data_IF_062194155783
#
_entry.id   IF_062194155783
#
_cell.length_a   1.000
_cell.length_b   1.000
_cell.length_c   1.000
_cell.angle_alpha   90.00
_cell.angle_beta   90.00
_cell.angle_gamma   90.00
#
_symmetry.space_group_name_H-M   'P 1'
#
loop_
_entity.id
_entity.type
_entity.pdbx_description
1 polymer ?
#
# COMPACT_ATOMS: atom_id res chain seq x y z
N UNK A 1 -12.62 7.14 -2.62
CA UNK A 1 -13.17 7.06 -2.24
C UNK A 1 -13.67 5.94 -1.83
N UNK A 2 -12.24 5.05 -1.74
CA UNK A 2 -11.45 3.74 -0.85
C UNK A 2 -10.46 3.39 -1.08
N UNK A 3 -9.63 2.63 -0.47
CA UNK A 3 -7.85 1.87 -1.09
C UNK A 3 -8.05 1.68 -2.19
N UNK A 4 -8.92 0.63 -2.98
CA UNK A 4 -9.20 -0.16 -4.27
C UNK A 4 -9.00 1.25 -5.29
N UNK A 5 -9.70 1.81 -5.04
CA UNK A 5 -9.60 3.52 -6.08
C UNK A 5 -8.33 4.04 -5.85
N UNK A 6 -8.10 4.36 -5.06
CA UNK A 6 -6.41 5.16 -4.69
C UNK A 6 -5.36 4.18 -5.60
N UNK A 7 -5.86 2.75 -5.24
CA UNK A 7 -4.49 1.97 -5.59
C UNK A 7 -4.52 2.25 -7.47
N UNK A 8 -6.14 1.89 -7.68
CA UNK A 8 -6.50 1.79 -9.27
C UNK A 8 -5.58 3.18 -10.26
N UNK A 9 -6.39 4.53 -9.75
CA UNK A 9 -5.40 5.49 -10.22
C UNK A 9 -3.87 5.92 -9.82
N UNK A 10 -3.50 5.03 -8.58
CA UNK A 10 -2.03 5.28 -8.82
C UNK A 10 -1.46 4.03 -9.47
N UNK A 11 -1.92 2.96 -10.26
CA UNK A 11 -1.49 2.14 -11.11
C UNK A 11 -1.55 2.91 -12.61
N UNK A 12 -2.68 3.74 -12.64
CA UNK A 12 -2.72 4.50 -13.80
C UNK A 12 -1.95 5.85 -14.00
N UNK A 13 -1.39 6.69 -12.92
CA UNK A 13 -0.22 7.48 -12.89
C UNK A 13 0.74 6.92 -13.02
N UNK A 14 0.96 5.70 -12.60
CA UNK A 14 2.22 4.94 -12.94
C UNK A 14 2.32 4.54 -14.68
N UNK A 15 1.36 4.57 -15.17
CA UNK A 15 1.38 4.51 -16.74
C UNK A 15 1.26 3.01 -16.96
N UNK A 16 0.79 2.15 -15.90
CA UNK A 16 0.12 0.38 -16.33
C UNK A 16 -0.66 0.88 -17.62
N UNK A 17 -0.32 -0.03 -18.64
CA UNK A 17 -1.34 -0.44 -19.65
C UNK A 17 -0.98 -1.59 -19.79
N UNK A 18 -2.22 -1.67 -21.26
CA UNK A 18 -2.32 -3.76 -21.56
C UNK A 18 -0.85 -4.12 -21.48
N UNK A 19 -0.77 -5.20 -21.51
CA UNK A 19 0.31 -6.11 -21.51
C UNK A 19 1.16 -5.87 -20.85
N UNK A 20 1.60 -4.63 -19.67
CA UNK A 20 2.65 -4.67 -18.73
C UNK A 20 2.54 -5.42 -18.12
N UNK A 21 4.08 -6.29 -17.82
CA UNK A 21 3.65 -7.17 -15.96
C UNK A 21 4.68 -5.96 -15.11
N UNK A 22 3.82 -6.54 -14.21
CA UNK A 22 3.87 -5.69 -12.73
C UNK A 22 3.73 -7.21 -11.47
N UNK A 23 4.99 -7.05 -10.94
CA UNK A 23 5.07 -7.63 -9.68
C UNK A 23 4.33 -7.64 -7.91
N UNK A 24 3.82 -8.18 -8.19
CA UNK A 24 3.05 -8.45 -7.10
C UNK A 24 3.32 -9.45 -5.85
N UNK A 25 2.83 -9.62 -4.40
CA UNK A 25 2.54 -10.43 -3.69
C UNK A 25 1.49 -11.40 -3.51
N UNK A 26 1.27 -12.84 -2.92
CA UNK A 26 0.16 -13.32 -3.38
C UNK A 26 -0.68 -13.35 -1.93
N UNK A 27 0.41 -12.91 -1.10
CA UNK A 27 -0.44 -12.67 0.46
C UNK A 27 -0.78 -10.88 0.28
N UNK A 28 -2.41 -10.66 -0.17
CA UNK A 28 -2.49 -9.46 -0.35
C UNK A 28 -4.23 -9.19 0.17
N UNK A 29 -4.69 -8.35 0.23
CA UNK A 29 -5.79 -8.39 -0.25
C UNK A 29 -6.23 -7.88 -1.90
N UNK A 30 -7.14 -8.63 -2.21
CA UNK A 30 -7.29 -8.46 -3.85
C UNK A 30 -6.95 -7.21 -4.74
N UNK A 31 -7.24 -6.06 -4.07
CA UNK A 31 -7.30 -4.98 -4.73
C UNK A 31 -5.82 -4.34 -5.38
N UNK A 32 -4.51 -5.09 -4.67
CA UNK A 32 -3.17 -4.51 -5.00
C UNK A 32 -2.94 -5.64 -6.29
N UNK A 33 -3.49 -6.70 -6.72
CA UNK A 33 -3.38 -7.32 -7.82
C UNK A 33 -4.26 -6.69 -8.92
N UNK A 34 -5.66 -6.33 -8.48
CA UNK A 34 -6.13 -6.00 -9.04
C UNK A 34 -6.39 -4.04 -10.17
N UNK A 35 -5.40 -3.82 -8.92
CA UNK A 35 -5.19 -2.49 -9.72
C UNK A 35 -4.36 -2.44 -11.06
N UNK A 36 -3.83 -3.32 -10.89
CA UNK A 36 -3.27 -3.75 -12.03
C UNK A 36 -3.99 -4.02 -13.51
N UNK A 37 -4.34 -5.45 -13.15
CA UNK A 37 -5.57 -5.83 -13.92
C UNK A 37 -6.77 -5.17 -14.99
N UNK A 38 -7.12 -4.10 -13.81
CA UNK A 38 -8.07 -2.72 -14.14
C UNK A 38 -7.48 -1.73 -15.04
N UNK A 39 -5.79 -1.80 -15.52
CA UNK A 39 -5.29 -1.24 -16.05
C UNK A 39 -5.20 -2.07 -17.45
N UNK A 40 -5.44 -3.41 -17.51
CA UNK A 40 -5.05 -4.11 -18.75
C UNK A 40 -3.57 -5.21 -18.90
N UNK A 41 -3.04 -4.76 -17.85
CA UNK A 41 -1.29 -5.09 -16.98
C UNK A 41 -1.78 -6.51 -16.86
N UNK A 42 -0.35 -7.45 -16.08
CA UNK A 42 -0.34 -8.71 -16.01
C UNK A 42 0.43 -8.80 -14.82
N UNK A 43 -0.24 -9.50 -13.80
CA UNK A 43 0.05 -9.85 -12.32
C UNK A 43 1.62 -11.11 -12.46
N UNK A 44 2.40 -10.78 -11.98
CA UNK A 44 3.62 -11.96 -11.77
C UNK A 44 3.42 -11.88 -10.15
N UNK A 45 2.78 -13.03 -10.12
CA UNK A 45 2.99 -12.77 -8.24
C UNK A 45 4.69 -13.15 -7.79
N UNK A 46 5.20 -13.11 -6.64
CA UNK A 46 6.57 -13.58 -6.19
C UNK A 46 6.10 -13.30 -4.67
N UNK A 47 6.27 -15.08 -4.30
CA UNK A 47 6.24 -15.55 -2.99
C UNK A 47 6.56 -14.98 -2.35
N UNK A 48 6.14 -14.94 -0.66
CA UNK A 48 6.65 -14.24 0.78
C UNK A 48 8.00 -14.73 1.28
N UNK A 49 8.53 -14.39 2.48
CA UNK A 49 9.17 -14.54 3.47
C UNK A 49 8.25 -14.62 4.41
N UNK A 50 8.55 -16.50 4.95
CA UNK A 50 7.87 -17.07 5.86
C UNK A 50 8.06 -16.23 7.32
N UNK A 51 8.41 -15.66 7.47
CA UNK A 51 8.77 -14.63 8.75
C UNK A 51 8.01 -13.89 9.00
N UNK A 52 8.07 -12.67 7.80
CA UNK A 52 7.54 -11.71 7.98
C UNK A 52 6.27 -11.26 7.43
N UNK A 53 6.11 -12.26 5.99
CA UNK A 53 5.08 -12.36 5.01
C UNK A 53 5.11 -11.40 4.08
N UNK A 54 5.82 -10.65 3.65
CA UNK A 54 6.50 -9.93 2.66
C UNK A 54 6.41 -9.99 1.23
N UNK A 55 6.84 -9.36 0.43
CA UNK A 55 7.44 -10.11 -0.70
C UNK A 55 8.55 -10.45 -0.69
N UNK A 56 9.69 -11.55 -0.72
CA UNK A 56 10.92 -12.02 -0.48
C UNK A 56 11.79 -11.46 -1.59
N UNK A 57 12.49 -10.71 -0.83
CA UNK A 57 13.58 -9.81 -1.93
C UNK A 57 14.48 -10.96 -2.79
N UNK A 58 14.58 -11.79 -1.98
CA UNK A 58 15.42 -12.63 -3.02
C UNK A 58 14.92 -13.53 -4.04
N UNK A 59 14.24 -13.80 -3.56
CA UNK A 59 12.74 -14.42 -4.99
C UNK A 59 12.49 -13.65 -5.82
N UNK A 60 12.58 -11.90 -5.73
CA UNK A 60 12.33 -11.06 -6.41
C UNK A 60 13.68 -10.96 -7.18
N UNK A 61 14.73 -10.96 -6.52
CA UNK A 61 16.01 -11.06 -7.23
C UNK A 61 15.99 -12.11 -8.35
N UNK A 62 16.16 -13.34 -8.26
CA UNK A 62 15.87 -14.40 -8.25
C UNK A 62 15.11 -14.75 -10.13
N UNK A 63 14.01 -13.78 -9.60
CA UNK A 63 13.16 -13.60 -11.14
C UNK A 63 13.70 -12.87 -11.65
N UNK A 64 14.16 -11.74 -11.60
CA UNK A 64 14.64 -10.39 -11.90
C UNK A 64 15.92 -10.52 -12.89
N UNK A 65 16.66 -11.65 -12.05
CA UNK A 65 18.19 -12.23 -12.53
C UNK A 65 17.97 -12.71 -14.06
N UNK A 66 16.49 -13.70 -14.26
CA UNK A 66 16.33 -14.47 -15.36
C UNK A 66 15.42 -13.86 -16.58
N UNK A 67 14.96 -12.57 -16.06
CA UNK A 67 14.48 -12.05 -16.86
C UNK A 67 15.44 -11.10 -17.55
N UNK A 68 14.72 -10.42 -19.07
CA UNK A 68 15.38 -9.41 -19.68
C UNK A 68 15.16 -7.87 -18.81
N UNK A 69 15.89 -7.03 -19.36
CA UNK A 69 15.64 -5.87 -18.18
C UNK A 69 14.30 -5.15 -19.10
N UNK A 70 13.15 -4.76 -18.35
CA UNK A 70 12.44 -3.96 -18.69
C UNK A 70 10.71 -5.09 -19.14
N UNK A 71 10.80 -6.28 -18.53
CA UNK A 71 10.35 -6.91 -18.98
C UNK A 71 9.01 -6.64 -17.75
N UNK A 72 9.43 -6.25 -16.16
CA UNK A 72 8.52 -5.66 -15.61
C UNK A 72 8.51 -4.72 -15.42
N UNK A 73 7.81 -3.99 -15.28
CA UNK A 73 7.56 -2.16 -15.44
C UNK A 73 7.78 -1.37 -13.64
N UNK A 74 7.15 -2.54 -13.00
CA UNK A 74 7.32 -2.61 -11.25
C UNK A 74 6.73 -3.21 -10.32
N UNK A 75 6.57 -2.74 -9.24
CA UNK A 75 6.36 -3.92 -8.29
C UNK A 75 5.12 -2.83 -7.29
N UNK A 76 4.11 -3.48 -6.83
CA UNK A 76 3.02 -3.55 -5.72
C UNK A 76 3.46 -4.11 -4.02
N UNK A 77 3.98 -3.66 -3.43
CA UNK A 77 4.92 -4.02 -1.95
C UNK A 77 3.76 -3.42 -0.98
N UNK A 78 2.93 -4.35 -0.39
CA UNK A 78 2.33 -4.29 0.89
C UNK A 78 2.86 -4.70 1.94
N UNK A 79 2.53 -3.94 2.71
CA UNK A 79 2.74 -4.00 4.10
C UNK A 79 1.90 -4.88 5.03
N UNK A 80 2.30 -5.94 4.65
CA UNK A 80 0.74 -6.94 5.61
C UNK A 80 0.95 -7.16 6.98
N UNK A 81 -0.11 -7.24 7.50
CA UNK A 81 -0.36 -7.22 8.79
C UNK A 81 0.17 -5.76 9.68
N UNK A 82 0.71 -5.07 8.94
CA UNK A 82 1.05 -3.66 9.23
C UNK A 82 2.72 -3.42 9.24
N UNK A 83 3.40 -4.35 9.03
CA UNK A 83 4.45 -4.66 8.91
C UNK A 83 5.58 -3.87 7.95
N UNK A 84 6.32 -2.99 8.26
CA UNK A 84 6.67 -2.19 7.05
C UNK A 84 8.19 -3.16 5.86
N UNK A 85 8.06 -2.93 4.70
CA UNK A 85 8.91 -3.47 4.10
C UNK A 85 10.12 -2.54 4.68
N UNK A 86 11.39 -3.18 4.34
CA UNK A 86 12.65 -2.17 4.27
C UNK A 86 12.64 -1.50 2.88
N UNK A 87 12.03 -0.57 2.77
CA UNK A 87 11.58 -0.39 1.19
C UNK A 87 13.33 0.61 0.81
N UNK A 88 14.23 0.90 1.32
CA UNK A 88 15.51 1.28 0.72
C UNK A 88 16.41 -0.12 0.14
N UNK A 89 16.13 -1.35 0.27
CA UNK A 89 16.57 -2.81 -0.19
C UNK A 89 15.85 -2.73 -1.65
N UNK A 90 14.18 -2.36 -0.82
CA UNK A 90 13.78 -2.79 -2.70
C UNK A 90 13.88 -1.35 -3.75
N UNK A 91 14.11 -0.70 -3.22
CA UNK A 91 14.48 0.63 -3.92
C UNK A 91 15.70 0.67 -4.90
N UNK A 92 16.92 0.02 -3.99
CA UNK A 92 18.05 0.16 -4.82
C UNK A 92 17.68 -1.18 -6.15
N UNK A 93 17.02 -2.49 -5.75
CA UNK A 93 16.93 -3.35 -6.83
C UNK A 93 15.67 -2.77 -7.78
N UNK A 94 14.74 -2.02 -7.45
CA UNK A 94 14.20 -1.25 -8.58
C UNK A 94 14.69 -0.02 -9.53
N UNK A 95 15.74 0.49 -8.92
CA UNK A 95 16.24 1.47 -9.88
C UNK A 95 17.56 0.63 -10.37
N UNK A 96 17.72 -0.55 -10.16
CA UNK A 96 18.71 -2.24 -11.21
C UNK A 96 17.92 -1.84 -12.23
N UNK A 97 17.19 -2.02 -12.14
CA UNK A 97 15.85 -2.73 -13.30
C UNK A 97 14.85 -1.52 -13.65
N UNK A 98 15.04 -0.54 -13.72
CA UNK A 98 14.22 0.82 -13.75
C UNK A 98 12.74 0.14 -14.04
N UNK A 99 12.45 0.17 -12.93
CA UNK A 99 10.81 -0.13 -12.20
C UNK A 99 10.70 0.65 -10.99
N UNK A 100 9.31 1.15 -11.01
CA UNK A 100 9.00 1.81 -9.68
C UNK A 100 8.29 1.10 -8.53
N UNK A 101 7.99 1.62 -7.62
CA UNK A 101 7.08 1.03 -6.43
C UNK A 101 5.96 1.94 -5.77
N UNK A 102 4.80 1.09 -6.05
CA UNK A 102 3.76 1.17 -5.44
C UNK A 102 3.68 0.53 -4.37
N UNK A 103 3.54 1.38 -3.02
CA UNK A 103 3.74 0.87 -1.92
C UNK A 103 1.84 0.66 -1.51
N UNK A 104 1.34 -0.37 -0.99
CA UNK A 104 0.53 -0.43 -0.05
C UNK A 104 0.42 -0.63 1.20
N UNK A 105 0.38 0.18 1.86
CA UNK A 105 0.60 0.12 3.34
C UNK A 105 -0.79 0.62 3.82
N UNK A 106 -2.10 0.17 3.25
CA UNK A 106 -3.03 -0.17 3.90
C UNK A 106 -3.32 -0.79 5.33
N UNK A 107 -2.36 -1.35 5.91
CA UNK A 107 -2.11 -1.93 6.80
C UNK A 107 -1.30 -1.32 7.91
N UNK A 108 -0.65 -0.78 7.39
CA UNK A 108 0.92 -0.05 8.21
C UNK A 108 0.70 1.65 8.38
N UNK A 109 -0.39 2.07 8.98
CA UNK A 109 -0.63 3.37 9.23
C UNK A 109 0.50 4.11 10.56
N UNK A 110 1.59 4.74 10.22
CA UNK A 110 2.37 5.04 11.26
C UNK A 110 3.48 3.80 11.87
N UNK A 111 3.38 2.56 11.19
CA UNK A 111 5.07 2.18 10.96
C UNK A 111 5.62 2.33 10.36
N UNK A 112 7.11 2.37 10.92
CA UNK A 112 8.11 2.40 10.12
C UNK A 112 9.35 1.59 10.46
N UNK A 113 10.23 1.65 9.62
CA UNK A 113 12.21 0.70 9.81
C UNK A 113 12.96 1.83 9.74
N UNK A 114 13.92 1.53 9.97
CA UNK A 114 15.22 2.64 9.98
C UNK A 114 16.19 1.83 8.95
N UNK A 115 16.60 3.21 9.09
CA UNK A 115 17.29 2.62 6.79
C UNK A 115 18.77 2.84 7.67
N UNK A 116 19.57 2.60 6.49
CA UNK A 116 20.54 2.38 6.29
C UNK A 116 22.06 3.84 6.96
N UNK A 117 20.95 5.02 6.93
CA UNK A 117 21.55 6.27 7.69
C UNK A 117 20.77 6.17 9.03
N UNK A 118 20.34 5.29 9.60
CA UNK A 118 19.67 5.22 11.27
C UNK A 118 18.51 6.50 11.64
N UNK A 119 17.96 7.32 10.04
CA UNK A 119 16.82 7.52 9.79
C UNK A 119 15.46 6.67 10.19
N UNK A 120 14.68 7.07 11.03
CA UNK A 120 13.15 6.27 10.87
C UNK A 120 12.89 6.59 9.63
N UNK A 121 12.31 5.59 8.71
CA UNK A 121 11.84 5.84 7.48
C UNK A 121 9.93 5.24 7.59
N UNK A 122 9.28 6.46 7.94
CA UNK A 122 7.61 5.69 7.66
C UNK A 122 6.79 5.57 6.36
N UNK A 123 5.99 4.48 6.75
CA UNK A 123 5.58 3.96 5.85
C UNK A 123 4.45 5.33 4.86
N UNK A 124 4.92 5.46 3.78
CA UNK A 124 4.21 6.98 3.23
C UNK A 124 4.63 8.12 2.61
N UNK A 125 5.87 8.21 3.86
CA UNK A 125 7.05 9.24 3.23
C UNK A 125 7.21 9.29 2.22
N UNK A 126 7.45 8.90 1.30
CA UNK A 126 7.84 8.75 -0.43
C UNK A 126 9.31 9.09 -0.40
N UNK A 127 9.83 8.24 0.85
CA UNK A 127 11.27 8.18 0.53
C UNK A 127 12.02 7.38 -0.39
N UNK A 128 11.64 6.42 -0.48
CA UNK A 128 11.73 5.18 -1.37
C UNK A 128 10.74 4.40 -2.76
N UNK A 129 9.20 4.94 -2.07
CA UNK A 129 8.02 4.38 -3.31
C UNK A 129 8.00 5.72 -3.71
N UNK A 130 7.27 5.31 -4.97
CA UNK A 130 6.70 5.93 -6.17
C UNK A 130 5.57 6.99 -5.94
N UNK A 131 4.20 6.09 -5.53
CA UNK A 131 2.99 6.11 -4.78
C UNK A 131 3.13 5.46 -3.56
N UNK A 132 2.66 5.91 -2.28
CA UNK A 132 1.88 5.16 -1.49
C UNK A 132 0.41 5.11 -1.08
N UNK A 133 -0.05 3.94 -0.90
CA UNK A 133 -2.08 3.73 -0.83
C UNK A 133 -2.14 3.85 0.38
N UNK A 134 -2.80 4.47 1.49
CA UNK A 134 -3.66 3.88 3.00
C UNK A 134 -5.27 3.69 2.52
N UNK A 135 -5.40 2.56 3.55
CA UNK A 135 -7.15 2.69 3.69
C UNK A 135 -7.76 3.59 4.89
N UNK A 136 -8.59 3.68 4.75
CA UNK A 136 -9.68 4.31 5.77
C UNK A 136 -10.97 3.14 6.31
N UNK A 137 -10.87 1.91 5.84
CA UNK A 137 -12.03 1.42 5.74
C UNK A 137 -11.91 1.06 7.35
N UNK A 138 -13.39 0.20 7.94
CA UNK A 138 -13.61 0.67 9.06
C UNK A 138 -12.88 -0.34 10.22
N UNK A 139 -12.34 -1.35 9.47
CA UNK A 139 -11.48 -2.61 9.99
C UNK A 139 -10.02 -1.75 10.59
N UNK A 140 -9.74 -0.46 9.60
CA UNK A 140 -8.54 -0.09 9.97
C UNK A 140 -8.16 1.08 10.85
N UNK A 141 -6.74 1.08 11.51
CA UNK A 141 -6.26 2.43 12.44
C UNK A 141 -6.92 3.28 12.61
N UNK A 142 -7.52 3.65 11.33
CA UNK A 142 -8.05 4.85 10.90
C UNK A 142 -9.31 4.66 10.00
N UNK A 143 -10.67 5.58 10.47
CA UNK A 143 -11.51 4.94 9.79
C UNK A 143 -12.10 6.55 9.29
N UNK A 144 -12.19 6.50 7.90
CA UNK A 144 -13.91 7.44 7.32
C UNK A 144 -15.11 6.74 6.90
N UNK A 145 -15.40 5.61 7.61
CA UNK A 145 -16.71 4.42 6.87
C UNK A 145 -15.96 3.97 6.15
N UNK A 146 -16.13 4.73 4.91
CA UNK A 146 -15.04 3.77 3.89
C UNK A 146 -14.15 5.06 3.62
N UNK A 147 -13.33 5.13 3.13
CA UNK A 147 -11.92 5.44 2.51
C UNK A 147 -10.85 5.24 1.79
N UNK A 148 -9.87 5.99 1.19
CA UNK A 148 -8.01 6.22 0.97
C UNK A 148 -7.29 7.40 0.65
N UNK A 149 -5.96 7.10 0.56
CA UNK A 149 -5.47 8.18 0.62
C UNK A 149 -4.29 7.49 -0.69
N UNK A 150 -3.84 7.73 -1.49
CA UNK A 150 -2.57 7.87 -1.98
C UNK A 150 -2.01 9.20 -2.00
N UNK A 151 -0.53 8.95 -1.60
CA UNK A 151 0.59 9.53 -1.10
C UNK A 151 1.97 10.09 -2.21
N UNK A 152 2.20 10.74 -2.13
CA UNK A 152 3.23 10.87 -3.51
C UNK A 152 4.52 11.98 -3.32
N UNK A 153 5.93 12.35 -3.78
CA UNK A 153 6.48 13.27 -3.66
C UNK A 153 6.52 13.76 -5.00
N UNK A 154 6.29 12.95 -6.14
CA UNK A 154 6.23 13.24 -7.38
C UNK A 154 4.97 14.22 -7.72
N UNK A 155 5.13 15.35 -8.71
CA UNK A 155 4.29 16.31 -9.06
C UNK A 155 3.54 16.06 -9.57
N UNK A 156 3.93 15.32 -11.07
CA UNK A 156 3.46 14.57 -12.18
C UNK A 156 2.54 13.35 -12.12
N UNK A 157 2.77 12.70 -11.06
CA UNK A 157 1.96 11.74 -10.04
C UNK A 157 1.01 12.04 -9.37
N UNK A 158 0.77 12.98 -8.68
CA UNK A 158 -0.02 13.87 -8.20
C UNK A 158 -1.47 14.49 -8.81
N UNK A 159 -0.80 15.01 -10.14
CA UNK A 159 -1.85 15.73 -10.90
C UNK A 159 -2.58 14.71 -11.46
N UNK A 160 -1.85 13.65 -12.18
CA UNK A 160 -2.05 12.33 -12.96
C UNK A 160 -3.49 11.78 -12.08
N UNK A 161 -3.01 11.67 -10.51
CA UNK A 161 -3.98 10.95 -9.54
C UNK A 161 -4.99 12.17 -9.16
N UNK A 162 -5.02 13.30 -9.12
CA UNK A 162 -6.09 14.31 -9.26
C UNK A 162 -7.06 14.50 -9.89
N UNK A 163 -6.44 14.51 -11.25
CA UNK A 163 -7.44 14.28 -12.70
C UNK A 163 -8.24 13.08 -12.71
N UNK A 164 -7.46 12.35 -12.67
CA UNK A 164 -8.12 10.59 -12.65
C UNK A 164 -9.20 10.49 -12.05
N UNK A 165 -9.16 11.18 -10.48
CA UNK A 165 -9.99 10.97 -9.51
C UNK A 165 -11.30 11.52 -9.64
N UNK A 166 -11.36 13.01 -10.60
CA UNK A 166 -12.30 13.74 -11.07
C UNK A 166 -12.60 13.43 -12.49
N UNK A 167 -13.16 12.73 -12.96
CA UNK A 167 -13.46 12.08 -14.29
C UNK A 167 -12.79 12.49 -15.30
N UNK A 168 -11.24 12.94 -15.24
CA UNK A 168 -10.53 13.36 -16.11
C UNK A 168 -10.40 14.83 -16.13
N UNK A 169 -11.51 15.54 -15.69
CA UNK A 169 -11.89 17.34 -15.88
C UNK A 169 -11.21 17.96 -15.71
N UNK A 170 -10.20 19.40 -16.37
CA UNK A 170 -9.60 20.25 -15.76
C UNK A 170 -10.75 21.73 -16.00
N UNK A 171 -10.26 22.41 -14.62
CA UNK A 171 -10.63 23.97 -15.37
C UNK A 171 -9.32 24.53 -15.93
N UNK A 172 -8.24 24.38 -15.16
CA UNK A 172 -7.43 25.35 -15.48
C UNK A 172 -6.79 25.64 -17.25
N UNK A 173 -7.00 26.68 -16.89
CA UNK A 173 -6.93 27.73 -18.09
C UNK A 173 -6.25 27.66 -19.41
N UNK A 174 -4.78 27.10 -18.89
CA UNK A 174 -3.73 26.62 -19.80
C UNK A 174 -3.72 25.34 -20.48
N UNK A 175 -5.08 23.77 -19.84
CA UNK A 175 -4.93 23.01 -20.78
C UNK A 175 -5.73 23.18 -21.36
N UNK A 176 -6.77 24.09 -21.18
CA UNK A 176 -8.32 24.49 -22.37
C UNK A 176 -8.02 24.48 -23.32
N UNK A 177 -9.00 23.86 -24.47
CA UNK A 177 -8.46 24.31 -26.11
C UNK A 177 -8.96 25.80 -26.74
N UNK A 178 -10.01 26.12 -25.56
CA UNK A 178 -10.81 27.49 -25.83
C UNK A 178 -11.33 27.66 -24.41
N UNK A 179 -11.48 29.61 -24.31
CA UNK A 179 -11.85 30.27 -23.08
C UNK A 179 -13.32 30.50 -23.21
N UNK A 180 -13.93 29.53 -22.87
CA UNK A 180 -15.35 30.12 -22.63
C UNK A 180 -16.29 31.16 -21.34
N UNK A 181 -15.26 31.27 -20.71
CA UNK A 181 -15.67 31.75 -18.92
C UNK A 181 -16.21 30.32 -17.65
N UNK A 182 -15.71 31.32 -16.92
CA UNK A 182 -15.70 30.23 -15.57
C UNK A 182 -16.24 28.90 -15.37
N UNK A 183 -17.23 28.76 -16.27
CA UNK A 183 -18.30 27.73 -16.05
C UNK A 183 -17.43 26.30 -16.98
N UNK A 184 -16.41 26.93 -17.88
CA UNK A 184 -16.09 25.98 -19.32
C UNK A 184 -14.97 25.05 -18.37
N UNK A 185 -15.32 23.75 -18.68
CA UNK A 185 -14.09 22.94 -18.56
C UNK A 185 -13.95 22.05 -20.13
N UNK A 186 -12.87 20.81 -19.64
CA UNK A 186 -12.39 19.72 -20.77
C UNK A 186 -12.21 18.59 -20.22
N UNK A 187 -12.72 17.61 -20.27
CA UNK A 187 -12.03 16.28 -20.27
C UNK A 187 -10.72 16.18 -21.30
N UNK A 188 -9.56 15.86 -20.21
CA UNK A 188 -8.47 15.79 -20.73
C UNK A 188 -7.85 14.27 -20.60
N UNK A 189 -9.34 13.15 -20.03
CA UNK A 189 -8.73 12.06 -19.92
C UNK A 189 -9.61 11.26 -19.56
N UNK A 190 -10.17 9.87 -19.61
CA UNK A 190 -10.82 8.90 -18.92
C UNK A 190 -10.46 9.24 -17.76
N UNK A 191 -11.29 9.85 -16.81
CA UNK A 191 -11.32 9.64 -15.17
C UNK A 191 -12.56 9.29 -14.90
N UNK A 192 -12.30 8.77 -13.60
CA UNK A 192 -13.77 8.14 -12.52
C UNK A 192 -14.58 9.07 -11.84
N UNK A 193 -15.02 9.11 -11.07
CA UNK A 193 -15.90 9.37 -9.46
C UNK A 193 -15.04 8.76 -8.78
N UNK A 194 -14.07 9.19 -8.03
CA UNK A 194 -13.06 8.28 -6.65
C UNK A 194 -12.76 9.29 -5.69
N UNK A 195 -14.02 10.41 -5.57
CA UNK A 195 -13.79 11.21 -4.47
C UNK A 195 -14.14 11.21 -3.26
N UNK A 196 -13.64 11.31 -2.42
CA UNK A 196 -13.91 11.14 -0.90
C UNK A 196 -15.12 12.50 -0.64
N UNK A 197 -15.86 12.31 0.17
CA UNK A 197 -16.56 13.10 0.29
C UNK A 197 -16.54 13.66 2.02
N UNK A 198 -17.01 15.32 2.12
CA UNK A 198 -16.61 16.46 3.32
C UNK A 198 -17.02 15.50 4.70
N UNK A 199 -17.89 14.86 4.60
CA UNK A 199 -18.18 14.10 5.87
C UNK A 199 -17.12 13.10 6.02
N UNK A 200 -16.76 12.53 4.91
CA UNK A 200 -15.79 11.28 5.27
C UNK A 200 -14.91 11.66 5.81
N UNK A 201 -14.07 13.21 5.03
CA UNK A 201 -12.93 13.77 5.27
C UNK A 201 -13.04 14.37 6.78
N UNK A 202 -14.10 14.85 7.06
CA UNK A 202 -14.41 15.28 8.68
C UNK A 202 -14.09 13.88 9.51
N UNK A 203 -14.49 12.77 9.68
CA UNK A 203 -14.48 11.61 10.30
C UNK A 203 -13.01 11.68 9.71
N UNK A 204 -12.36 11.31 9.10
CA UNK A 204 -10.85 11.53 8.89
C UNK A 204 -10.03 12.09 10.07
N UNK A 205 -10.28 13.42 9.42
CA UNK A 205 -9.64 14.39 10.22
C UNK A 205 -9.70 14.06 12.06
N UNK A 206 -10.97 14.06 12.57
CA UNK A 206 -10.91 13.47 13.50
C UNK A 206 -10.15 12.49 14.65
N UNK A 207 -10.34 11.00 13.30
CA UNK A 207 -9.68 9.67 14.14
C UNK A 207 -8.22 9.91 13.78
N UNK A 208 -7.82 11.14 12.53
CA UNK A 208 -6.50 10.62 12.58
C UNK A 208 -5.30 11.71 13.66
N UNK A 209 -6.24 12.70 14.09
CA UNK A 209 -5.98 12.71 15.81
C UNK A 209 -5.31 11.77 17.01
N UNK A 210 -5.68 10.48 17.11
CA UNK A 210 -5.67 9.37 17.42
C UNK A 210 -4.80 8.42 16.97
N UNK A 211 -4.34 8.72 15.61
CA UNK A 211 -3.55 7.42 15.46
C UNK A 211 -2.74 6.72 15.50
N UNK A 212 -1.62 7.64 16.32
CA UNK A 212 -0.27 7.21 16.91
C UNK A 212 -0.94 5.95 18.29
N UNK A 213 -2.03 6.87 19.29
CA UNK A 213 -2.28 6.28 20.03
C UNK A 213 -2.77 4.81 20.12
N UNK A 214 -3.85 4.64 18.83
CA UNK A 214 -4.60 3.64 18.00
C UNK A 214 -2.92 2.39 17.68
N UNK A 215 -2.16 2.49 17.46
CA UNK A 215 -1.19 1.80 17.14
C UNK A 215 -0.55 1.53 18.46
N UNK A 216 0.08 2.56 19.42
CA UNK A 216 0.52 2.07 20.82
C UNK A 216 -0.64 1.18 21.97
N UNK A 217 -1.56 0.97 21.77
CA UNK A 217 -2.81 0.24 21.97
C UNK A 217 -2.74 -0.77 21.63
N UNK A 218 -2.83 -1.37 20.19
CA UNK A 218 -2.04 -2.49 19.65
C UNK A 218 -0.86 -3.22 19.63
N UNK A 219 0.04 -2.45 19.73
CA UNK A 219 1.72 -2.35 20.32
C UNK A 219 1.44 -3.43 22.19
N UNK A 220 0.73 -3.11 23.19
CA UNK A 220 0.44 -2.93 23.91
C UNK A 220 -0.48 -4.69 24.16
N UNK A 221 -1.44 -4.67 23.20
CA UNK A 221 -2.22 -5.93 23.16
C UNK A 221 -1.30 -7.17 22.49
N UNK A 222 -0.42 -6.67 21.39
CA UNK A 222 0.48 -7.51 21.35
C UNK A 222 1.39 -8.12 22.57
N UNK A 223 1.90 -7.64 22.35
CA UNK A 223 2.81 -7.80 23.90
C UNK A 223 1.99 -8.52 24.92
N UNK A 224 1.01 -8.27 25.34
CA UNK A 224 -0.11 -9.30 26.00
C UNK A 224 -0.21 -10.87 25.59
N UNK A 225 -0.67 -10.71 24.36
CA UNK A 225 -0.34 -12.06 23.74
C UNK A 225 1.07 -12.72 23.78
N UNK A 226 1.89 -12.17 23.15
CA UNK A 226 3.37 -12.71 23.01
C UNK A 226 3.74 -12.90 24.45
N UNK A 227 3.25 -12.43 25.45
CA UNK A 227 3.84 -13.20 27.40
C UNK A 227 2.58 -14.27 27.39
N UNK A 228 1.28 -13.97 26.80
CA UNK A 228 0.53 -15.61 27.34
C UNK A 228 1.28 -16.67 26.64
N UNK A 229 1.47 -16.51 24.79
CA UNK A 229 1.49 -17.61 24.42
C UNK A 229 3.34 -18.12 24.11
N UNK A 230 4.16 -17.13 25.07
CA UNK A 230 5.29 -17.90 24.97
C UNK A 230 5.85 -19.24 25.46
N UNK A 231 4.58 -20.04 26.55
CA UNK A 231 5.18 -20.89 26.85
C UNK A 231 4.34 -22.23 25.79
N UNK A 232 3.39 -21.69 24.97
CA UNK A 232 2.75 -22.55 24.23
C UNK A 232 3.79 -22.57 22.76
N UNK A 233 3.91 -24.25 22.87
CA UNK A 233 5.52 -24.60 21.06
C UNK A 233 4.22 -24.36 20.13
N UNK A 234 2.97 -24.76 20.76
CA UNK A 234 2.38 -25.46 18.96
C UNK A 234 1.67 -23.79 18.18
N UNK A 235 2.13 -22.57 18.81
CA UNK A 235 1.94 -21.18 18.62
C UNK A 235 3.12 -20.18 18.44
N UNK A 236 3.43 -20.02 16.72
CA UNK A 236 4.48 -19.46 16.46
C UNK A 236 3.79 -17.78 16.23
N UNK A 237 4.29 -16.65 17.55
CA UNK A 237 3.45 -15.57 17.42
C UNK A 237 4.60 -14.14 16.03
N UNK A 238 3.59 -13.17 16.23
CA UNK A 238 4.40 -12.47 14.58
C UNK A 238 5.84 -12.47 15.14
N UNK A 239 6.77 -12.10 14.19
CA UNK A 239 8.64 -12.10 14.38
C UNK A 239 8.32 -10.17 14.26
N UNK A 240 9.28 -9.41 14.68
CA UNK A 240 9.37 -8.22 14.53
C UNK A 240 11.12 -7.90 14.78
N UNK A 241 12.05 -6.88 13.74
CA UNK A 241 13.31 -7.11 13.40
C UNK A 241 13.03 -5.72 14.52
N UNK A 242 14.53 -6.00 15.27
CA UNK A 242 14.62 -4.53 16.12
C UNK A 242 14.99 -3.11 15.26
N UNK A 243 15.01 -2.76 14.01
CA UNK A 243 14.81 -2.01 13.31
C UNK A 243 13.62 -1.59 12.68
N UNK A 244 12.27 -2.61 12.62
CA UNK A 244 11.05 -2.06 12.66
C UNK A 244 10.06 -1.53 13.98
N UNK A 245 9.44 -0.86 13.45
CA UNK A 245 7.90 -0.44 14.21
C UNK A 245 6.74 -0.51 13.51
N UNK A 246 6.32 -2.21 14.17
CA UNK A 246 5.20 -2.76 13.08
C UNK A 246 3.97 -2.24 13.71
N UNK A 247 2.88 -1.96 12.89
CA UNK A 247 1.43 -0.97 13.12
C UNK A 247 0.62 -1.93 13.93
N UNK A 248 0.72 -3.04 13.78
CA UNK A 248 -0.09 -4.55 14.13
C UNK A 248 -1.83 -4.41 13.85
N UNK A 249 -1.76 -3.93 12.11
CA UNK A 249 -3.32 -4.80 11.70
C UNK A 249 -4.13 -5.64 12.13
N UNK A 250 -3.14 -6.66 11.90
CA UNK A 250 -3.49 -7.81 12.07
C UNK A 250 -2.46 -8.45 13.03
N UNK A 251 -2.33 -9.36 14.30
CA UNK A 251 -1.76 -10.22 15.24
C UNK A 251 -1.89 -11.68 14.14
N UNK A 252 -1.15 -12.03 13.89
CA UNK A 252 -1.28 -13.30 12.81
C UNK A 252 -0.21 -14.13 13.33
N UNK A 253 -0.45 -15.01 14.06
CA UNK A 253 -0.20 -16.83 14.55
C UNK A 253 -0.14 -17.50 13.33
N UNK A 254 1.23 -18.56 13.64
CA UNK A 254 1.05 -19.99 12.89
C UNK A 254 0.73 -20.89 13.77
N UNK A 255 -0.37 -21.73 13.19
CA UNK A 255 -0.16 -23.30 13.96
C UNK A 255 -0.74 -24.34 12.75
N UNK A 256 0.04 -25.49 13.85
CA UNK A 256 -0.27 -26.68 12.29
C UNK A 256 -1.46 -26.76 12.30
N UNK A 257 -2.29 -27.02 13.58
CA UNK A 257 -4.34 -27.37 13.06
C UNK A 257 -4.84 -26.17 12.90
N UNK A 258 -4.97 -25.13 12.08
CA UNK A 258 -5.53 -24.20 11.56
C UNK A 258 -6.78 -24.40 11.54
N UNK A 259 -7.48 -25.25 10.87
CA UNK A 259 -9.01 -25.59 11.36
C UNK A 259 -9.53 -26.04 12.45
N UNK A 260 -8.79 -26.73 13.20
CA UNK A 260 -9.41 -27.31 14.59
C UNK A 260 -9.30 -26.29 15.37
N UNK A 261 -8.13 -25.13 15.62
CA UNK A 261 -8.52 -23.85 16.03
C UNK A 261 -9.38 -22.73 15.79
N UNK A 262 -9.77 -22.84 14.73
CA UNK A 262 -10.34 -21.36 13.95
C UNK A 262 -11.99 -22.39 14.39
N UNK A 263 -12.40 -23.86 14.50
CA UNK A 263 -13.44 -23.84 14.73
C UNK A 263 -13.62 -24.24 16.17
N UNK A 264 -12.53 -24.24 17.09
CA UNK A 264 -12.52 -23.82 18.63
C UNK A 264 -12.98 -22.70 19.02
N UNK A 265 -12.54 -21.75 18.53
CA UNK A 265 -12.74 -20.20 18.29
C UNK A 265 -14.04 -19.43 17.98
N UNK A 266 -14.79 -20.11 17.40
CA UNK A 266 -16.12 -20.18 16.57
C UNK A 266 -17.49 -20.55 17.73
#
# INVERSE_FOLDING_TARGET
CNATAALHIAAMALGVKEGDNVICTPMTFASSANCIRFCGGNVRFVDIDPETYLLDINKLKEILSTAPKGTYKGMVLVDFAGYPHNMEEYRKVADEYGMWILEDACHAPGAYFIDSTGERVYCGCGKYSDITVFSFHPVKHITTGEGGMACTQNKEYYEKMALYRTHGITHEAEKLQREDGLWYYEMQELGYNYRITDIQAALGTSQLKRARKNVEIRRELVRKYNEAFVSISEIKTPYEAADVYHAYHLYVIQVEDRLGLYNFLR
#
